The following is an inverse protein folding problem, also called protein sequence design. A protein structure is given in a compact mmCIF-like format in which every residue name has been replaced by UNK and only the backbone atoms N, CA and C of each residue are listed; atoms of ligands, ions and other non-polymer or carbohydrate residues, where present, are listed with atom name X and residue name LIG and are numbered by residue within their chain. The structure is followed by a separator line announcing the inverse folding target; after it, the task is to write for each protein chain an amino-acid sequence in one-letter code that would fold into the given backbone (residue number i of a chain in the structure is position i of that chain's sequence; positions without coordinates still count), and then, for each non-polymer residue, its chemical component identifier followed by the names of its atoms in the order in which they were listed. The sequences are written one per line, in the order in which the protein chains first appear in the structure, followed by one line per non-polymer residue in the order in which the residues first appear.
data_IF_277489566339
#
_entry.id   IF_277489566339
#
_cell.length_a   1.000
_cell.length_b   1.000
_cell.length_c   1.000
_cell.angle_alpha   90.00
_cell.angle_beta   90.00
_cell.angle_gamma   90.00
#
_symmetry.space_group_name_H-M   'P 1'
#
loop_
_entity.id
_entity.type
_entity.pdbx_description
1 polymer ?
#
# COMPACT_ATOMS: atom_id res chain seq x y z
N UNK A 1 -11.04 7.38 0.55
CA UNK A 1 -12.28 7.15 -0.43
C UNK A 1 -12.37 6.60 -1.74
N UNK A 2 -13.08 5.24 -2.13
CA UNK A 2 -13.57 4.96 -3.58
C UNK A 2 -11.98 4.21 -4.18
N UNK A 3 -11.31 5.37 -4.96
CA UNK A 3 -10.73 5.10 -5.99
C UNK A 3 -9.02 4.71 -4.77
N UNK A 4 -8.99 5.56 -4.31
CA UNK A 4 -7.95 5.17 -3.22
C UNK A 4 -8.00 3.47 -2.25
N UNK A 5 -8.85 3.39 -2.05
CA UNK A 5 -9.31 1.69 -1.42
C UNK A 5 -9.36 0.93 -3.03
N UNK A 6 -9.66 1.10 -3.56
CA UNK A 6 -9.43 0.41 -5.62
C UNK A 6 -8.02 0.51 -5.83
N UNK A 7 -6.94 1.19 -5.59
CA UNK A 7 -5.50 1.36 -6.35
C UNK A 7 -5.08 1.22 -5.01
N UNK A 8 -5.61 0.68 -3.82
CA UNK A 8 -4.67 0.17 -2.54
C UNK A 8 -4.56 -1.40 -2.57
N UNK A 9 -6.05 -1.82 -2.98
CA UNK A 9 -6.46 -3.08 -3.25
C UNK A 9 -5.68 -3.66 -4.01
N UNK A 10 -5.52 -3.17 -5.64
CA UNK A 10 -4.60 -3.46 -6.70
C UNK A 10 -2.75 -3.14 -5.82
N UNK A 11 -2.19 -2.47 -5.46
CA UNK A 11 -0.91 -2.47 -4.79
C UNK A 11 -0.69 -3.86 -4.02
N UNK A 12 -2.00 -3.73 -3.30
CA UNK A 12 -1.61 -5.72 -2.45
C UNK A 12 -1.87 -6.72 -3.22
N UNK A 13 -2.59 -6.57 -4.00
CA UNK A 13 -2.84 -7.44 -5.06
C UNK A 13 -1.99 -8.34 -5.35
N UNK A 14 -0.92 -6.94 -6.60
CA UNK A 14 0.62 -7.11 -6.89
C UNK A 14 1.56 -7.25 -6.35
N UNK A 15 1.76 -6.65 -5.34
CA UNK A 15 2.40 -7.21 -3.90
C UNK A 15 2.00 -8.46 -3.61
N UNK A 16 1.16 -9.13 -3.42
CA UNK A 16 0.64 -10.67 -2.87
C UNK A 16 1.77 -11.43 -4.22
N UNK A 17 1.24 -11.25 -5.31
CA UNK A 17 1.61 -11.42 -6.50
C UNK A 17 3.28 -11.84 -6.93
N UNK A 18 4.06 -11.06 -6.11
CA UNK A 18 5.41 -10.79 -6.50
C UNK A 18 5.68 -10.10 -8.00
N UNK A 19 4.60 -9.17 -8.18
CA UNK A 19 4.73 -8.22 -9.43
C UNK A 19 5.50 -6.87 -9.21
N UNK A 20 4.99 -6.05 -7.78
CA UNK A 20 5.36 -4.75 -7.55
C UNK A 20 6.03 -4.85 -5.99
N UNK A 21 6.72 -3.94 -5.53
CA UNK A 21 7.14 -3.96 -4.00
C UNK A 21 7.79 -4.80 -3.57
N UNK A 22 8.74 -5.54 -4.48
CA UNK A 22 9.44 -6.68 -4.00
C UNK A 22 10.64 -6.21 -2.77
N UNK A 23 10.72 -5.25 -2.95
CA UNK A 23 11.71 -4.83 -2.04
C UNK A 23 11.31 -4.22 -0.60
N UNK A 24 10.50 -3.89 -0.56
CA UNK A 24 9.12 -3.58 0.54
C UNK A 24 8.56 -4.67 1.19
N UNK A 25 8.49 -4.94 2.79
CA UNK A 25 7.57 -5.87 3.49
C UNK A 25 6.34 -5.78 3.10
N UNK A 26 5.95 -6.85 2.60
CA UNK A 26 4.11 -7.10 3.26
C UNK A 26 3.60 -6.24 3.35
N UNK A 27 2.68 -5.06 2.57
CA UNK A 27 1.27 -4.63 3.36
C UNK A 27 0.60 -5.35 4.08
N UNK A 28 0.65 -5.13 5.31
CA UNK A 28 0.02 -5.86 6.61
C UNK A 28 -2.08 -6.02 6.54
N UNK A 29 -2.21 -5.02 6.39
CA UNK A 29 -3.56 -4.91 6.36
C UNK A 29 -3.99 -3.62 5.30
N UNK A 30 -5.77 -3.91 4.87
CA UNK A 30 -5.94 -2.35 3.91
C UNK A 30 -7.47 -2.16 4.56
N UNK A 31 -7.98 -0.81 4.83
CA UNK A 31 -8.93 -0.33 5.03
C UNK A 31 -9.74 0.63 4.03
N UNK A 32 -10.93 -0.58 3.54
CA UNK A 32 -11.52 0.16 2.18
C UNK A 32 -12.98 0.52 2.89
N UNK A 33 -13.45 1.89 2.07
CA UNK A 33 -14.38 2.39 2.21
C UNK A 33 -15.21 2.34 0.59
N UNK A 34 -16.38 1.89 0.29
CA UNK A 34 -16.57 1.72 -1.39
C UNK A 34 -15.84 1.41 -2.17
N UNK A 35 -14.72 0.65 -2.04
CA UNK A 35 -13.57 0.25 -3.02
C UNK A 35 -14.32 -0.43 -3.75
N UNK A 36 -13.76 -0.93 -5.03
CA UNK A 36 -14.06 -2.12 -6.09
C UNK A 36 -12.78 -2.50 -6.93
N UNK A 37 -12.58 -3.82 -7.26
CA UNK A 37 -11.91 -4.32 -8.32
C UNK A 37 -11.94 -3.70 -9.68
N UNK A 38 -10.19 -3.60 -10.05
CA UNK A 38 -10.60 -2.68 -11.78
C UNK A 38 -11.61 -3.85 -12.32
N UNK A 39 -11.61 -2.89 -13.33
CA UNK A 39 -12.44 -3.82 -14.60
C UNK A 39 -11.99 -4.32 -15.63
N UNK A 40 -10.43 -4.04 -15.90
CA UNK A 40 -9.65 -4.66 -16.74
C UNK A 40 -8.88 -5.86 -16.29
N UNK A 41 -9.79 -7.33 -16.93
CA UNK A 41 -9.56 -8.21 -16.71
C UNK A 41 -8.16 -8.75 -16.28
N UNK A 42 -7.36 -8.19 -17.10
CA UNK A 42 -5.42 -8.40 -17.33
C UNK A 42 -4.96 -7.79 -16.29
N UNK A 43 -5.82 -7.33 -15.78
CA UNK A 43 -5.40 -6.30 -14.15
C UNK A 43 -5.96 -7.72 -13.22
N UNK A 44 -7.32 -7.92 -13.02
CA UNK A 44 -7.87 -8.74 -12.54
C UNK A 44 -7.62 -10.17 -12.31
N UNK A 45 -7.14 -11.13 -13.28
CA UNK A 45 -6.34 -12.13 -13.62
C UNK A 45 -4.61 -11.85 -12.67
N UNK A 46 -4.32 -11.25 -12.89
CA UNK A 46 -3.25 -10.58 -11.87
C UNK A 46 -3.61 -10.38 -10.36
N UNK A 47 -3.73 -9.18 -9.62
CA UNK A 47 -4.09 -8.79 -8.48
C UNK A 47 -4.74 -9.78 -7.23
N UNK A 48 -5.79 -10.38 -8.65
CA UNK A 48 -6.83 -11.60 -7.82
C UNK A 48 -6.94 -12.39 -7.62
N UNK A 49 -5.57 -13.27 -8.95
CA UNK A 49 -5.47 -14.66 -8.88
C UNK A 49 -5.83 -15.24 -7.77
N UNK A 50 -5.24 -15.41 -6.73
CA UNK A 50 -5.30 -15.95 -5.05
C UNK A 50 -5.40 -15.05 -3.86
N UNK A 51 -6.72 -15.52 -3.15
CA UNK A 51 -7.30 -14.94 -1.77
C UNK A 51 -5.68 -13.97 -1.38
N UNK A 52 -6.23 -12.81 -1.10
CA UNK A 52 -4.97 -11.73 -0.60
C UNK A 52 -4.87 -12.12 0.73
N UNK A 53 -3.51 -12.26 1.18
CA UNK A 53 -4.13 -12.65 2.77
C UNK A 53 -3.59 -11.58 3.37
N UNK A 54 -3.36 -10.70 3.44
CA UNK A 54 -3.15 -9.39 3.93
C UNK A 54 -4.77 -9.54 4.62
N UNK A 55 -4.56 -8.77 6.15
CA UNK A 55 -6.01 -8.28 6.75
C UNK A 55 -7.05 -7.32 6.30
N UNK A 56 -8.20 -6.90 5.94
CA UNK A 56 -8.74 -6.06 5.40
C UNK A 56 -10.02 -6.32 5.96
N UNK A 57 -10.10 -4.66 6.18
CA UNK A 57 -11.61 -4.35 6.41
C UNK A 57 -12.60 -3.61 5.58
N UNK A 58 -13.53 -3.49 5.24
CA UNK A 58 -14.40 -3.13 4.38
C UNK A 58 -15.79 -2.51 4.78
N UNK A 59 -16.17 -1.05 4.39
CA UNK A 59 -16.80 -0.51 4.95
C UNK A 59 -18.00 -0.57 3.71
N UNK A 60 -18.90 -0.83 3.39
CA UNK A 60 -19.74 -1.09 2.47
C UNK A 60 -21.18 -0.64 2.39
N UNK A 61 -21.95 0.78 2.12
CA UNK A 61 -23.05 1.10 2.64
C UNK A 61 -24.28 0.44 1.84
N UNK A 62 -25.53 0.29 2.24
CA UNK A 62 -26.69 -0.65 1.80
C UNK A 62 -27.21 -0.20 0.70
N UNK A 63 -27.27 1.47 0.77
CA UNK A 63 -27.57 2.07 -0.28
C UNK A 63 -26.20 2.58 -1.59
N UNK A 64 -25.46 2.18 -1.67
CA UNK A 64 -23.97 2.34 -2.16
C UNK A 64 -24.27 1.88 -3.81
N UNK A 65 -24.30 2.64 -4.84
CA UNK A 65 -23.91 2.16 -6.28
C UNK A 65 -23.41 0.69 -6.34
N UNK A 66 -22.23 1.27 -5.46
CA UNK A 66 -21.22 0.41 -5.61
C UNK A 66 -21.08 -0.80 -4.63
N UNK A 67 -22.01 -1.08 -4.18
CA UNK A 67 -22.01 -1.99 -2.59
C UNK A 67 -21.86 -3.01 -3.71
N UNK A 68 -22.41 -3.73 -4.58
CA UNK A 68 -21.82 -5.27 -5.43
C UNK A 68 -20.25 -5.23 -5.92
N UNK A 69 -19.87 -3.89 -6.41
CA UNK A 69 -18.65 -4.40 -6.87
C UNK A 69 -17.34 -4.27 -5.50
N UNK A 70 -17.81 -3.45 -4.16
CA UNK A 70 -16.95 -3.60 -2.80
C UNK A 70 -17.19 -5.41 -1.97
N UNK A 71 -18.27 -5.40 -2.46
CA UNK A 71 -18.94 -6.55 -1.97
C UNK A 71 -17.39 -8.07 -2.98
N UNK A 72 -17.90 -7.99 -3.98
CA UNK A 72 -16.60 -8.30 -4.89
C UNK A 72 -15.25 -8.44 -4.90
N UNK A 73 -14.93 -6.83 -4.30
CA UNK A 73 -13.75 -6.88 -3.98
C UNK A 73 -13.13 -7.55 -2.82
N UNK A 74 -14.07 -7.22 -1.49
CA UNK A 74 -14.01 -8.09 0.11
C UNK A 74 -14.10 -9.74 -0.49
N UNK A 75 -14.42 -10.30 -1.48
CA UNK A 75 -14.54 -11.39 -1.50
C UNK A 75 -12.74 -12.23 -1.87
N UNK A 76 -12.14 -11.05 -2.61
CA UNK A 76 -10.67 -10.92 -3.03
C UNK A 76 -9.85 -11.21 -1.56
N UNK A 77 -10.10 -10.68 -0.30
CA UNK A 77 -9.11 -10.83 1.00
C UNK A 77 -9.66 -12.39 1.73
N UNK A 78 -8.56 -12.73 2.14
CA UNK A 78 -8.82 -13.99 3.20
C UNK A 78 -9.43 -13.48 4.42
N UNK A 79 -11.06 -13.79 4.14
CA UNK A 79 -11.41 -13.57 5.86
C UNK A 79 -11.84 -12.30 5.83
N UNK A 80 -12.07 -11.01 5.29
CA UNK A 80 -12.58 -9.84 5.63
C UNK A 80 -13.41 -9.55 5.96
N UNK A 81 -13.21 -8.42 7.29
CA UNK A 81 -14.61 -7.87 8.23
C UNK A 81 -15.25 -6.92 7.14
N UNK A 82 -16.58 -7.07 6.98
CA UNK A 82 -17.05 -6.56 6.70
C UNK A 82 -17.92 -5.65 7.78
N UNK A 83 -18.33 -4.38 7.23
CA UNK A 83 -18.84 -3.37 8.54
C UNK A 83 -19.86 -2.93 7.67
N UNK A 84 -21.08 -2.97 7.68
CA UNK A 84 -22.46 -2.28 7.02
C UNK A 84 -22.93 -1.15 7.75
N UNK A 85 -23.25 -0.04 6.90
CA UNK A 85 -23.74 1.21 6.99
C UNK A 85 -25.20 1.82 5.92
N UNK A 86 -26.34 2.40 6.66
CA UNK A 86 -27.43 2.52 6.10
C UNK A 86 -27.26 3.46 5.21
N UNK A 87 -25.90 3.86 4.62
CA UNK A 87 -26.10 5.25 3.97
C UNK A 87 -26.09 4.74 2.07
N UNK A 88 -25.35 5.79 1.17
CA UNK A 88 -24.93 5.57 -0.33
C UNK A 88 -23.52 5.67 -0.01
N UNK A 89 -22.83 6.29 -1.11
CA UNK A 89 -21.60 6.15 -1.46
C UNK A 89 -21.15 7.69 -0.07
N UNK A 90 -20.56 7.05 0.74
CA UNK A 90 -19.74 8.56 1.80
C UNK A 90 -18.82 7.58 2.42
N UNK A 91 -18.15 8.23 3.24
CA UNK A 91 -17.74 7.92 4.36
C UNK A 91 -18.42 7.56 5.44
N UNK A 92 -18.39 6.20 6.20
CA UNK A 92 -19.41 6.19 6.94
C UNK A 92 -19.78 6.51 8.99
N UNK A 93 -20.50 6.89 9.15
CA UNK A 93 -20.78 7.24 10.73
C UNK A 93 -20.57 6.38 11.32
N UNK A 94 -19.90 5.98 12.19
CA UNK A 94 -19.76 4.32 13.10
C UNK A 94 -20.78 4.83 13.98
N UNK A 95 -21.85 3.84 14.01
CA UNK A 95 -22.35 3.65 15.06
C UNK A 95 -21.45 2.99 16.56
N UNK A 96 -22.32 2.52 17.59
CA UNK A 96 -21.55 1.39 18.56
C UNK A 96 -21.14 0.36 18.33
N UNK A 97 -21.50 -0.24 17.72
CA UNK A 97 -21.84 -1.81 17.02
C UNK A 97 -20.64 -2.01 16.44
N UNK A 98 -20.59 -1.32 15.00
CA UNK A 98 -19.33 -0.83 14.39
C UNK A 98 -18.27 0.12 14.66
N UNK A 99 -18.33 0.80 15.49
CA UNK A 99 -16.96 0.93 16.69
C UNK A 99 -16.45 -0.34 17.36
N UNK A 100 -17.07 -0.91 17.63
CA UNK A 100 -16.89 -2.04 18.40
C UNK A 100 -16.38 -3.27 17.61
N UNK A 101 -16.75 -3.10 16.93
CA UNK A 101 -16.10 -4.32 15.23
C UNK A 101 -14.69 -4.33 14.78
N UNK A 102 -14.45 -2.54 14.76
CA UNK A 102 -13.58 -2.28 14.67
C UNK A 102 -12.49 -1.80 15.44
N UNK A 103 -12.92 -1.76 16.75
CA UNK A 103 -11.69 -1.63 17.81
C UNK A 103 -11.31 -3.17 18.01
N UNK A 104 -12.38 -4.34 17.82
CA UNK A 104 -11.63 -5.56 18.06
C UNK A 104 -10.94 -6.31 17.05
N UNK A 105 -11.04 -6.14 15.65
CA UNK A 105 -10.74 -6.42 14.67
C UNK A 105 -8.90 -5.10 14.62
N UNK A 106 -9.03 -4.15 14.84
CA UNK A 106 -7.80 -3.11 15.37
C UNK A 106 -6.52 -3.71 16.31
N UNK A 107 -7.15 -4.25 17.37
CA UNK A 107 -6.72 -5.01 18.50
C UNK A 107 -6.38 -6.39 18.19
N UNK A 108 -6.81 -7.29 17.32
CA UNK A 108 -6.53 -8.29 16.59
C UNK A 108 -4.97 -8.23 15.92
N UNK A 109 -4.98 -7.47 14.92
CA UNK A 109 -3.53 -6.39 14.03
C UNK A 109 -2.84 -6.37 15.01
N UNK A 110 -3.05 -5.82 15.99
CA UNK A 110 -2.40 -5.44 16.89
C UNK A 110 -1.41 -6.17 18.00
N UNK A 111 -1.98 -7.50 18.25
CA UNK A 111 -1.55 -8.62 18.40
C UNK A 111 -0.42 -9.58 17.59
N UNK A 112 -0.38 -9.70 16.76
CA UNK A 112 0.27 -10.35 15.79
C UNK A 112 1.61 -10.07 16.19
N UNK A 113 2.91 -11.05 15.97
CA UNK A 113 4.34 -10.96 16.34
C UNK A 113 4.58 -9.85 15.50
N UNK A 114 5.51 -8.87 15.63
CA UNK A 114 6.38 -8.12 14.66
C UNK A 114 7.32 -9.57 14.01
N UNK A 115 6.36 -9.98 12.55
CA UNK A 115 7.94 -10.65 11.91
C UNK A 115 8.96 -9.42 11.34
N UNK A 116 10.22 -10.48 12.09
CA UNK A 116 11.28 -10.13 11.97
C UNK A 116 11.70 -10.02 10.78
N UNK A 117 12.38 -8.98 10.36
CA UNK A 117 13.10 -8.30 8.90
C UNK A 117 15.02 -9.05 9.34
N UNK A 118 14.64 -10.13 8.93
CA UNK A 118 16.25 -10.18 8.96
C UNK A 118 16.69 -10.00 8.08
N UNK A 119 17.64 -8.71 8.06
CA UNK A 119 18.75 -8.06 6.98
C UNK A 119 19.92 -9.11 6.83
N UNK A 120 19.68 -9.25 5.93
CA UNK A 120 21.29 -10.23 5.58
C UNK A 120 22.43 -8.93 5.60
N UNK A 121 23.62 -9.07 6.19
CA UNK A 121 24.36 -8.48 5.68
C UNK A 121 24.94 -8.67 4.05
N UNK A 122 24.86 -7.65 3.16
CA UNK A 122 25.65 -8.04 2.19
C UNK A 122 26.65 -7.10 2.19
N UNK A 123 28.14 -7.67 2.39
CA UNK A 123 29.22 -7.02 1.69
C UNK A 123 29.57 -7.00 0.68
N UNK A 124 29.65 -5.11 0.48
CA UNK A 124 30.08 -5.21 -0.84
C UNK A 124 31.14 -4.98 -0.92
N UNK A 125 32.24 -6.04 -1.63
CA UNK A 125 33.85 -5.63 -1.96
C UNK A 125 33.83 -4.42 -2.96
N UNK A 126 34.26 -3.21 -2.31
CA UNK A 126 34.41 -2.38 -3.63
C UNK A 126 36.24 -2.53 -4.43
N UNK A 127 35.97 -3.18 -5.71
CA UNK A 127 37.33 -3.10 -6.34
C UNK A 127 37.45 -1.41 -6.88
N UNK A 128 38.21 -0.98 -6.66
CA UNK A 128 38.61 0.36 -6.94
C UNK A 128 39.64 0.16 -8.42
N UNK A 129 39.27 0.39 -9.34
CA UNK A 129 40.15 0.72 -11.11
C UNK A 129 40.21 1.97 -11.02
N UNK A 130 41.98 2.07 -10.63
CA UNK A 130 42.44 3.55 -11.04
C UNK A 130 42.57 3.56 -12.72
N UNK A 131 42.45 4.70 -13.13
CA UNK A 131 42.89 5.23 -14.13
C UNK A 131 43.72 6.54 -14.07
N UNK A 132 45.16 6.55 -14.51
CA UNK A 132 46.05 7.65 -14.70
C UNK A 132 45.31 7.59 -15.85
N UNK A 133 46.06 9.25 -16.62
CA UNK A 133 46.96 10.38 -15.93
C UNK A 133 46.90 11.29 -17.46
N UNK A 134 47.50 12.32 -16.93
CA UNK A 134 47.95 13.37 -17.79
C UNK A 134 47.12 14.54 -17.78
N UNK A 135 47.31 15.94 -16.85
CA UNK A 135 48.18 17.06 -16.91
C UNK A 135 47.32 18.36 -17.53
N UNK A 136 47.25 19.29 -17.16
CA UNK A 136 48.12 20.65 -17.64
C UNK A 136 47.77 21.89 -17.00
N UNK A 137 48.36 22.32 -15.88
CA UNK A 137 48.11 23.81 -15.45
C UNK A 137 47.33 24.80 -15.45
N UNK A 138 46.80 25.73 -14.67
CA UNK A 138 47.09 26.79 -14.78
C UNK A 138 46.24 27.95 -14.55
N UNK A 139 45.93 28.95 -13.32
CA UNK A 139 45.52 30.05 -13.17
C UNK A 139 44.36 30.70 -12.67
N UNK A 140 44.40 31.20 -11.15
CA UNK A 140 43.85 32.29 -10.29
C UNK A 140 42.92 33.39 -11.22
N UNK A 141 42.02 33.82 -10.22
CA UNK A 141 41.69 34.06 -9.23
C UNK A 141 40.04 34.51 -8.93
N UNK A 142 39.10 34.91 -7.87
CA UNK A 142 39.11 35.97 -6.99
C UNK A 142 37.21 36.33 -7.50
N UNK A 143 36.37 36.05 -6.56
CA UNK A 143 35.16 36.83 -5.78
C UNK A 143 34.03 36.65 -6.44
N UNK A 144 32.72 36.96 -5.56
CA UNK A 144 31.67 37.10 -5.94
C UNK A 144 30.71 36.28 -4.88
N UNK A 145 30.38 37.15 -3.53
CA UNK A 145 29.26 37.68 -2.80
C UNK A 145 27.87 37.75 -3.39
N UNK A 146 26.94 36.51 -3.28
CA UNK A 146 25.94 37.84 -2.72
C UNK A 146 24.37 36.58 -2.91
N UNK A 147 23.69 36.61 -1.91
CA UNK A 147 22.12 35.92 -1.77
C UNK A 147 21.51 36.75 -2.42
N UNK A 148 20.49 36.03 -3.30
CA UNK A 148 19.07 36.45 -2.86
C UNK A 148 17.75 35.36 -3.46
N UNK A 149 16.67 35.22 -2.85
CA UNK A 149 15.65 35.15 -2.29
C UNK A 149 14.39 34.89 -3.92
N UNK A 150 13.75 34.25 -3.75
CA UNK A 150 12.32 33.71 -2.94
C UNK A 150 11.91 32.86 -3.80
#
# INVERSE_FOLDING_TARGET
LNQGATLSALLIGYQAQGKLLKEHPPIKFLISISGSKFRDPSICEIAYKDPIKAKSVHFIGDKDWLKIPSEELASAFDKPLIIRHPQGHTVPRLDEVSTGQLQNWIAEILRQPKVGVSIGEHESKIEIYTNGDKGVNGVEMNKGKAACQL
#
